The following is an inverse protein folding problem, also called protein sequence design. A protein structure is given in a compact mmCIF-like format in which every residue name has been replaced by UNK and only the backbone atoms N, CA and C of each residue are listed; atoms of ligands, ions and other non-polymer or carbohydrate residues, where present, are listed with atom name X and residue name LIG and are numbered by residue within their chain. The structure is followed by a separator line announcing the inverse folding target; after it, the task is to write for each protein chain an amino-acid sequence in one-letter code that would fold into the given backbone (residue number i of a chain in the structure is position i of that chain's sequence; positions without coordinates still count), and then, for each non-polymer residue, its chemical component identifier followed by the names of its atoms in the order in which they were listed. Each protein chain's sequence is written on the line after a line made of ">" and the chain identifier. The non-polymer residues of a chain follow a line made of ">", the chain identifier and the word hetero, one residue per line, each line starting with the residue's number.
data_IF_497846496247
#
_entry.id   IF_497846496247
#
_cell.length_a   1.000
_cell.length_b   1.000
_cell.length_c   1.000
_cell.angle_alpha   90.00
_cell.angle_beta   90.00
_cell.angle_gamma   90.00
#
_symmetry.space_group_name_H-M   'P 1'
#
loop_
_entity.id
_entity.type
_entity.pdbx_description
1 polymer ?
#
# COMPACT_ATOMS: atom_id res chain seq x y z
N UNK A 1 -21.83 7.01 -46.84
CA UNK A 1 -22.15 6.37 -45.73
C UNK A 1 -20.59 6.97 -44.85
N UNK A 2 -20.66 8.32 -43.86
CA UNK A 2 -19.63 7.84 -43.05
C UNK A 2 -18.55 7.23 -42.37
N UNK A 3 -16.93 7.04 -42.67
CA UNK A 3 -16.46 6.15 -42.02
C UNK A 3 -16.09 6.37 -40.39
N UNK A 4 -16.62 7.97 -40.07
CA UNK A 4 -16.06 7.99 -38.73
C UNK A 4 -17.20 7.31 -37.80
N UNK A 5 -18.34 6.82 -38.17
CA UNK A 5 -19.18 6.36 -37.53
C UNK A 5 -19.05 4.89 -37.10
N UNK A 6 -18.58 4.42 -37.69
CA UNK A 6 -18.34 2.90 -37.71
C UNK A 6 -16.97 2.33 -36.77
N UNK A 7 -15.87 3.57 -36.79
CA UNK A 7 -15.08 3.39 -36.41
C UNK A 7 -15.00 3.16 -35.02
N UNK A 8 -15.85 4.74 -34.36
CA UNK A 8 -16.66 4.51 -32.72
C UNK A 8 -17.31 3.84 -32.55
N UNK A 9 -18.29 3.29 -33.08
CA UNK A 9 -19.08 1.85 -32.52
C UNK A 9 -17.78 1.24 -32.27
N UNK A 10 -16.66 0.45 -33.18
CA UNK A 10 -16.30 -0.63 -32.78
C UNK A 10 -15.02 -0.76 -31.95
N UNK A 11 -14.58 0.82 -31.23
CA UNK A 11 -13.79 1.13 -30.53
C UNK A 11 -14.56 1.06 -29.01
N UNK A 12 -16.10 1.77 -28.51
CA UNK A 12 -16.89 1.74 -27.70
C UNK A 12 -16.77 0.02 -27.46
N UNK A 13 -17.15 -0.69 -28.66
CA UNK A 13 -17.53 -2.53 -28.23
C UNK A 13 -16.50 -2.71 -28.04
N UNK A 14 -15.11 -2.45 -28.22
CA UNK A 14 -13.95 -2.90 -27.65
C UNK A 14 -14.08 -2.32 -26.04
N UNK A 15 -14.08 -1.43 -25.71
CA UNK A 15 -13.96 -0.77 -24.52
C UNK A 15 -15.06 -1.81 -23.36
N UNK A 16 -16.01 -1.95 -23.81
CA UNK A 16 -17.29 -2.67 -22.65
C UNK A 16 -16.76 -3.78 -22.59
N UNK A 17 -16.25 -4.62 -23.59
CA UNK A 17 -16.18 -5.85 -23.37
C UNK A 17 -14.36 -6.24 -22.46
N UNK A 18 -13.52 -5.15 -22.58
CA UNK A 18 -12.61 -4.90 -21.57
C UNK A 18 -13.30 -5.02 -20.51
N UNK A 19 -14.18 -3.77 -20.29
CA UNK A 19 -14.48 -3.87 -18.80
C UNK A 19 -15.33 -4.66 -18.03
N UNK A 20 -15.93 -5.74 -19.10
CA UNK A 20 -16.94 -6.57 -18.49
C UNK A 20 -15.50 -7.64 -18.41
N UNK A 21 -14.36 -7.74 -18.69
CA UNK A 21 -13.29 -9.01 -18.59
C UNK A 21 -12.57 -8.75 -17.27
N UNK A 22 -12.20 -7.34 -16.82
CA UNK A 22 -11.85 -6.77 -15.80
C UNK A 22 -12.59 -6.98 -14.47
N UNK A 23 -14.08 -6.54 -15.09
CA UNK A 23 -15.07 -6.28 -13.69
C UNK A 23 -15.15 -8.09 -13.23
N UNK A 24 -15.57 -9.24 -13.91
CA UNK A 24 -15.56 -10.82 -13.23
C UNK A 24 -14.32 -11.04 -13.01
N UNK A 25 -12.83 -10.27 -13.41
CA UNK A 25 -12.02 -10.86 -12.09
C UNK A 25 -12.05 -10.18 -10.88
N UNK A 26 -12.25 -8.36 -10.97
CA UNK A 26 -12.38 -7.90 -9.98
C UNK A 26 -13.28 -8.89 -8.47
N UNK A 27 -14.62 -9.21 -9.08
CA UNK A 27 -15.21 -10.26 -8.43
C UNK A 27 -14.68 -10.97 -7.23
N UNK A 28 -13.75 -11.47 -7.68
CA UNK A 28 -12.96 -12.87 -7.54
C UNK A 28 -11.85 -12.24 -6.23
N UNK A 29 -11.64 -11.24 -6.63
CA UNK A 29 -10.17 -10.53 -5.69
C UNK A 29 -10.45 -10.21 -4.04
N UNK A 30 -11.98 -9.94 -4.21
CA UNK A 30 -12.20 -9.33 -2.68
C UNK A 30 -12.63 -10.63 -1.73
N UNK A 31 -12.59 -11.94 -2.01
CA UNK A 31 -13.70 -12.78 -1.24
C UNK A 31 -12.75 -14.06 -0.44
N UNK A 32 -11.33 -13.85 -0.86
CA UNK A 32 -10.64 -15.12 -0.56
C UNK A 32 -10.73 -14.98 1.67
N UNK A 33 -10.02 -16.03 1.84
CA UNK A 33 -9.89 -16.69 3.45
C UNK A 33 -9.14 -14.97 4.27
N UNK A 34 -7.91 -14.23 3.36
CA UNK A 34 -7.62 -13.50 4.04
C UNK A 34 -8.35 -12.32 4.32
N UNK A 35 -9.25 -12.15 3.41
CA UNK A 35 -9.98 -10.81 2.91
C UNK A 35 -10.61 -10.70 4.24
N UNK A 36 -11.15 -12.04 4.78
CA UNK A 36 -12.15 -11.57 6.37
C UNK A 36 -10.94 -11.25 7.39
N UNK A 37 -9.98 -11.88 7.32
CA UNK A 37 -9.05 -11.64 8.66
C UNK A 37 -8.18 -9.96 8.50
N UNK A 38 -7.96 -9.14 6.77
CA UNK A 38 -7.73 -8.03 7.33
C UNK A 38 -9.26 -7.38 7.86
N UNK A 39 -10.24 -7.55 7.38
CA UNK A 39 -11.59 -6.90 7.80
C UNK A 39 -11.82 -6.60 9.29
N UNK A 40 -11.52 -8.50 9.89
CA UNK A 40 -11.52 -8.27 10.97
C UNK A 40 -10.48 -7.69 12.19
N UNK A 41 -9.20 -7.17 11.39
CA UNK A 41 -8.20 -6.54 12.10
C UNK A 41 -8.39 -5.05 12.68
N UNK A 42 -8.13 -4.84 13.60
CA UNK A 42 -8.90 -3.67 14.48
C UNK A 42 -8.04 -2.75 13.80
N UNK A 43 -8.14 -1.70 13.25
CA UNK A 43 -8.08 -0.46 12.95
C UNK A 43 -7.50 0.69 13.94
N UNK A 44 -5.87 0.63 14.35
CA UNK A 44 -5.43 1.83 15.31
C UNK A 44 -6.02 2.89 15.68
N UNK A 45 -6.66 3.49 16.82
CA UNK A 45 -7.02 4.53 17.04
C UNK A 45 -6.24 5.38 17.06
N UNK A 46 -5.54 6.90 16.57
CA UNK A 46 -5.61 8.08 16.35
C UNK A 46 -4.23 7.96 17.57
N UNK A 47 -4.75 7.68 18.93
CA UNK A 47 -3.98 8.13 20.22
C UNK A 47 -3.17 6.47 19.99
N UNK A 48 -3.76 5.43 19.89
CA UNK A 48 -3.05 4.57 19.79
C UNK A 48 -1.73 4.34 19.36
N UNK A 49 -2.11 4.62 18.00
CA UNK A 49 -0.77 4.83 16.55
C UNK A 49 -0.12 6.00 17.13
N UNK A 50 -0.05 7.09 17.90
CA UNK A 50 0.40 8.14 18.35
C UNK A 50 1.34 7.55 19.55
N UNK A 51 0.86 7.08 20.24
CA UNK A 51 2.36 6.66 21.67
C UNK A 51 3.07 5.21 21.22
N UNK A 52 2.57 4.72 20.12
CA UNK A 52 3.12 3.36 19.48
C UNK A 52 4.46 4.38 18.64
N UNK A 53 3.90 4.96 17.71
CA UNK A 53 5.12 5.84 17.11
C UNK A 53 5.73 6.44 17.91
N UNK A 54 5.63 6.99 18.89
CA UNK A 54 6.59 7.73 19.48
C UNK A 54 7.66 7.07 20.64
N UNK A 55 6.94 6.31 21.53
CA UNK A 55 8.02 4.96 21.46
C UNK A 55 8.77 4.45 20.77
N UNK A 56 8.97 3.88 19.57
CA UNK A 56 9.46 3.50 18.26
C UNK A 56 10.00 4.39 18.02
N UNK A 57 9.72 5.90 17.54
CA UNK A 57 10.58 6.69 17.45
C UNK A 57 11.70 7.07 18.38
N UNK A 58 11.64 7.32 19.64
CA UNK A 58 12.58 7.37 20.80
C UNK A 58 13.35 6.18 20.80
N UNK A 59 12.95 4.84 20.31
CA UNK A 59 13.72 3.76 20.41
C UNK A 59 15.00 3.72 19.59
N UNK A 60 14.37 4.57 18.00
CA UNK A 60 15.51 4.05 16.89
C UNK A 60 15.99 5.94 16.85
N UNK A 61 16.19 6.72 17.87
CA UNK A 61 16.64 7.62 18.38
C UNK A 61 17.67 7.17 19.01
N UNK A 62 17.09 6.56 19.96
CA UNK A 62 18.59 5.91 20.99
C UNK A 62 19.77 4.84 20.48
N UNK A 63 18.94 4.17 19.68
CA UNK A 63 19.65 2.72 19.75
C UNK A 63 20.43 3.33 18.28
N UNK A 64 20.14 4.66 17.24
CA UNK A 64 20.74 5.23 16.51
C UNK A 64 22.23 6.31 17.07
N UNK A 65 21.99 7.02 18.26
CA UNK A 65 22.53 7.08 19.04
C UNK A 65 24.14 6.21 20.03
N UNK A 66 23.88 5.81 20.06
CA UNK A 66 24.55 4.52 20.83
C UNK A 66 25.76 3.78 19.50
N UNK A 67 24.71 3.40 18.79
CA UNK A 67 25.45 3.42 17.79
C UNK A 67 26.55 4.44 17.09
N UNK A 68 25.91 5.55 17.25
CA UNK A 68 26.91 6.36 16.32
C UNK A 68 27.81 6.49 17.42
N UNK A 69 27.90 7.18 18.53
CA UNK A 69 28.41 7.01 19.75
C UNK A 69 29.84 5.77 19.40
N UNK A 70 29.54 4.73 19.31
CA UNK A 70 30.47 3.75 19.20
C UNK A 70 31.71 4.20 18.13
N UNK A 71 30.75 4.38 16.82
CA UNK A 71 31.30 4.60 15.86
C UNK A 71 32.35 5.91 15.80
N UNK A 72 31.76 6.94 16.75
CA UNK A 72 32.41 8.36 16.70
C UNK A 72 33.74 7.79 17.32
N UNK A 73 33.64 7.22 18.54
CA UNK A 73 34.61 6.81 19.50
C UNK A 73 35.76 5.86 18.92
N UNK A 74 35.11 5.02 17.93
CA UNK A 74 36.16 4.09 17.08
C UNK A 74 37.20 4.90 15.85
N UNK A 75 36.45 6.43 15.07
CA UNK A 75 37.06 6.86 14.23
C UNK A 75 37.94 8.18 15.40
N UNK A 76 37.77 8.24 15.98
CA UNK A 76 38.78 9.13 17.05
C UNK A 76 40.07 8.97 17.38
N UNK A 77 39.53 7.16 18.31
CA UNK A 77 40.62 6.65 19.09
C UNK A 77 41.25 5.72 17.99
N UNK A 78 40.96 5.01 16.72
CA UNK A 78 41.80 4.67 16.12
C UNK A 78 41.90 5.15 14.56
#
# INVERSE_FOLDING_TARGET
>A
MDKTTQDKKTVEDRLIEQQEKIERRFQGIGKGKYSRILKMAKKPTGEEYTKISLIAGVGIILLGLIGFIIYYIMQIVF
#
